data_IF_723537961021
#
_entry.id   IF_723537961021
#
_cell.length_a   1.000
_cell.length_b   1.000
_cell.length_c   1.000
_cell.angle_alpha   90.00
_cell.angle_beta   90.00
_cell.angle_gamma   90.00
#
_symmetry.space_group_name_H-M   'P 1'
#
loop_
_entity.id
_entity.type
_entity.pdbx_description
1 polymer ?
#
# COMPACT_ATOMS: atom_id res chain seq x y z
N UNK A 1 20.65 -5.11 15.07
CA UNK A 1 20.90 -4.48 13.58
C UNK A 1 19.59 -3.90 13.37
N UNK A 2 18.82 -3.33 13.31
CA UNK A 2 17.14 -3.38 12.35
C UNK A 2 17.84 -2.44 10.81
N UNK A 3 17.19 -3.49 10.03
CA UNK A 3 17.82 -2.63 8.43
C UNK A 3 16.16 -1.96 7.79
N UNK A 4 16.37 -1.21 7.49
CA UNK A 4 14.87 -0.08 7.06
C UNK A 4 15.44 -0.41 5.22
N UNK A 5 14.16 -0.67 4.31
CA UNK A 5 14.26 -0.92 2.95
C UNK A 5 12.99 -0.50 2.31
N UNK A 6 12.94 0.23 0.84
CA UNK A 6 11.95 0.81 0.83
C UNK A 6 11.71 -0.02 -0.58
N UNK A 7 10.10 -0.33 -0.83
CA UNK A 7 9.94 -0.88 -2.30
C UNK A 7 9.11 0.29 -2.61
N UNK A 8 9.23 0.67 -3.84
CA UNK A 8 8.30 1.60 -4.37
C UNK A 8 7.35 0.56 -5.48
N UNK A 9 6.07 0.28 -4.82
CA UNK A 9 4.88 -0.28 -5.51
C UNK A 9 3.83 0.89 -6.46
N UNK A 10 3.61 0.29 -7.77
CA UNK A 10 2.58 1.21 -8.23
C UNK A 10 1.30 -0.02 -8.42
N UNK A 11 0.24 0.02 -8.16
CA UNK A 11 -1.07 -0.21 -8.31
C UNK A 11 -1.98 0.23 -8.68
N UNK A 12 -2.12 1.75 -8.82
CA UNK A 12 -3.42 2.57 -9.12
C UNK A 12 -3.50 3.53 -10.38
N UNK A 13 -4.42 3.43 -11.19
CA UNK A 13 -4.42 4.69 -12.22
C UNK A 13 -5.90 5.32 -12.01
N UNK A 14 -5.55 6.41 -11.33
CA UNK A 14 -7.21 7.53 -11.08
C UNK A 14 -7.49 6.77 -9.79
N UNK A 15 -8.65 6.10 -9.86
CA UNK A 15 -9.70 5.14 -8.90
C UNK A 15 -9.49 3.99 -8.82
N UNK A 16 -8.92 3.54 -9.75
CA UNK A 16 -9.06 1.91 -10.20
C UNK A 16 -7.62 1.44 -10.49
N UNK A 17 -7.47 -0.08 -9.39
CA UNK A 17 -6.46 -0.34 -9.20
C UNK A 17 -5.86 -0.91 -10.76
N UNK A 18 -4.68 -0.88 -11.24
CA UNK A 18 -4.02 -1.54 -12.65
C UNK A 18 -4.46 -2.96 -12.45
N UNK A 19 -4.09 -3.37 -11.58
CA UNK A 19 -4.00 -4.98 -11.01
C UNK A 19 -2.39 -5.38 -11.39
N UNK A 20 -1.53 -4.60 -12.19
CA UNK A 20 -0.09 -5.26 -12.40
C UNK A 20 0.46 -4.58 -11.20
N UNK A 21 1.03 -5.06 -10.74
CA UNK A 21 2.44 -4.45 -9.35
C UNK A 21 3.42 -4.16 -10.55
N UNK A 22 4.04 -3.11 -10.64
CA UNK A 22 5.74 -2.46 -10.75
C UNK A 22 5.75 -2.38 -9.50
N UNK A 23 6.95 -3.23 -8.89
CA UNK A 23 7.66 -3.01 -7.38
C UNK A 23 9.18 -2.97 -8.02
N UNK A 24 9.81 -1.36 -8.09
CA UNK A 24 11.34 -1.00 -7.94
C UNK A 24 11.86 -1.31 -6.64
N UNK A 25 12.22 -2.73 -6.71
CA UNK A 25 12.58 -3.06 -4.75
C UNK A 25 14.37 -2.69 -5.16
N UNK A 26 14.89 -2.74 -3.96
CA UNK A 26 16.58 -2.72 -3.67
C UNK A 26 16.77 -4.81 -4.24
N UNK A 27 17.56 -4.21 -5.53
CA UNK A 27 18.23 -5.78 -6.44
C UNK A 27 19.11 -6.32 -5.31
N UNK A 28 19.19 -6.02 -3.75
CA UNK A 28 20.49 -6.71 -3.08
C UNK A 28 20.41 -6.64 -1.42
N UNK A 29 19.25 -7.33 -1.14
CA UNK A 29 18.64 -7.65 -0.08
C UNK A 29 18.73 -9.30 0.42
N UNK A 30 19.04 -10.15 -0.62
CA UNK A 30 19.40 -11.28 -0.17
C UNK A 30 19.89 -12.02 1.17
N UNK A 31 21.08 -11.46 1.34
CA UNK A 31 21.70 -11.34 2.29
C UNK A 31 21.28 -11.21 3.67
N UNK A 32 20.59 -9.92 4.20
CA UNK A 32 20.79 -9.35 5.51
C UNK A 32 19.16 -10.06 5.64
N UNK A 33 18.13 -10.17 5.16
CA UNK A 33 16.86 -11.07 5.64
C UNK A 33 16.73 -12.33 5.90
N UNK A 34 17.65 -13.35 5.32
CA UNK A 34 17.36 -14.67 5.88
C UNK A 34 17.44 -14.85 7.03
N UNK A 35 16.49 -15.67 7.46
CA UNK A 35 16.17 -15.52 8.58
C UNK A 35 15.48 -14.60 9.54
N UNK A 36 15.11 -13.09 9.01
CA UNK A 36 14.64 -12.51 9.64
C UNK A 36 13.33 -12.03 9.66
N UNK A 37 12.84 -11.82 10.97
CA UNK A 37 11.45 -10.97 10.84
C UNK A 37 10.77 -9.55 10.64
N UNK A 38 10.15 -9.49 9.26
CA UNK A 38 9.90 -8.44 8.80
C UNK A 38 8.14 -7.72 9.06
N UNK A 39 8.74 -6.52 9.08
CA UNK A 39 7.22 -5.84 9.57
C UNK A 39 7.15 -5.24 7.88
N UNK A 40 6.27 -5.20 7.32
CA UNK A 40 5.77 -4.48 6.32
C UNK A 40 4.65 -2.91 6.30
N UNK A 41 5.56 -1.75 6.09
CA UNK A 41 4.04 -0.94 6.19
C UNK A 41 4.14 -0.17 5.17
N UNK A 42 2.68 0.10 5.46
CA UNK A 42 2.42 0.82 3.98
C UNK A 42 1.14 1.68 4.07
N UNK A 43 0.62 2.40 3.35
CA UNK A 43 -0.23 3.89 4.08
C UNK A 43 -1.52 3.14 3.80
N UNK A 44 -2.35 2.83 3.26
CA UNK A 44 -3.24 2.09 2.86
C UNK A 44 -3.95 0.89 2.05
N UNK A 45 -4.04 -0.02 3.14
CA UNK A 45 -4.86 -1.44 2.90
C UNK A 45 -6.39 -0.92 1.92
N UNK A 46 -6.22 -0.93 0.80
CA UNK A 46 -7.40 -1.31 0.01
C UNK A 46 -8.38 -2.32 -0.35
N UNK A 47 -7.63 -3.31 -1.23
CA UNK A 47 -8.36 -4.48 -1.80
C UNK A 47 -7.07 -5.56 -1.02
N UNK A 48 -6.39 -5.16 -0.63
CA UNK A 48 -4.87 -6.13 -0.49
C UNK A 48 -3.82 -6.88 -1.32
N UNK A 49 -3.97 -6.42 -2.44
CA UNK A 49 -3.87 -7.22 -3.19
C UNK A 49 -2.09 -6.72 -3.27
N UNK A 50 -1.89 -5.28 -3.44
CA UNK A 50 -0.25 -5.00 -3.52
C UNK A 50 0.51 -5.61 -2.16
N UNK A 51 0.31 -5.73 -1.04
CA UNK A 51 0.81 -5.91 0.55
C UNK A 51 0.80 -7.07 -0.11
N UNK A 52 -0.01 -8.31 -0.48
CA UNK A 52 0.04 -9.81 -0.16
C UNK A 52 1.11 -10.34 -1.40
N UNK A 53 1.38 -9.58 -2.62
CA UNK A 53 2.63 -9.67 -3.61
C UNK A 53 3.62 -9.46 -2.87
N UNK A 54 4.15 -8.35 -2.31
CA UNK A 54 4.86 -7.92 -1.90
C UNK A 54 5.61 -9.01 -0.74
N UNK A 55 4.21 -9.71 0.32
CA UNK A 55 4.61 -10.16 1.12
C UNK A 55 5.28 -11.59 0.17
N UNK A 56 4.11 -11.85 -0.44
CA UNK A 56 4.62 -13.18 -1.00
C UNK A 56 5.67 -13.38 -1.82
N UNK A 57 6.60 -12.41 -2.31
CA UNK A 57 7.66 -12.07 -2.96
C UNK A 57 8.98 -12.17 -1.90
N UNK A 58 8.61 -11.54 -0.49
CA UNK A 58 9.47 -11.26 0.59
C UNK A 58 9.38 -12.74 1.32
N UNK A 59 8.55 -13.66 1.24
CA UNK A 59 8.80 -14.90 1.89
C UNK A 59 9.82 -16.28 1.81
N UNK A 60 10.21 -15.91 0.63
CA UNK A 60 11.27 -17.16 0.13
C UNK A 60 12.54 -16.52 0.64
N UNK A 61 12.97 -15.53 0.31
CA UNK A 61 14.32 -14.44 0.43
C UNK A 61 14.39 -14.65 2.20
N UNK A 62 12.81 -14.36 3.15
CA UNK A 62 13.80 -14.29 4.56
C UNK A 62 13.22 -15.40 5.27
N UNK A 63 12.02 -16.75 4.86
CA UNK A 63 11.80 -17.26 5.90
C UNK A 63 11.29 -17.20 7.18
N UNK A 64 11.15 -16.06 7.74
CA UNK A 64 10.72 -15.67 8.75
C UNK A 64 9.21 -14.89 8.95
N UNK A 65 8.45 -14.22 10.08
CA UNK A 65 7.52 -14.04 9.84
C UNK A 65 7.22 -12.86 9.16
N UNK A 66 6.60 -12.48 8.59
CA UNK A 66 5.72 -11.19 8.04
C UNK A 66 4.86 -10.48 8.79
N UNK A 67 5.29 -9.34 9.04
CA UNK A 67 4.11 -8.53 9.57
C UNK A 67 3.97 -7.26 9.20
N UNK A 68 2.36 -6.88 8.82
CA UNK A 68 1.93 -5.95 8.68
C UNK A 68 1.07 -5.10 9.32
N UNK A 69 1.77 -3.43 9.16
CA UNK A 69 1.11 -2.30 9.29
C UNK A 69 0.51 -1.37 8.24
N UNK A 70 -0.36 -1.15 8.85
CA UNK A 70 -0.79 0.01 7.90
C UNK A 70 -1.79 1.13 8.51
N UNK A 71 -1.33 2.42 7.69
CA UNK A 71 -2.50 3.15 8.48
C UNK A 71 -3.56 3.19 8.53
N UNK A 72 -4.14 3.25 7.66
CA UNK A 72 -5.61 3.48 6.48
C UNK A 72 -5.80 2.38 6.44
N UNK A 73 -7.04 1.69 6.78
CA UNK A 73 -7.52 0.04 5.97
C UNK A 73 -9.19 0.02 5.99
N UNK A 74 -9.31 0.29 4.90
CA UNK A 74 -10.66 0.22 3.98
C UNK A 74 -11.80 -0.60 3.95
N UNK A 75 -12.75 -0.19 4.93
CA UNK A 75 -14.06 -1.34 5.09
C UNK A 75 -14.64 -1.34 3.03
N UNK A 76 -13.85 -2.25 2.93
CA UNK A 76 -14.48 -2.41 1.18
C UNK A 76 -14.62 -4.15 0.97
N UNK A 77 -15.77 -3.85 0.10
CA UNK A 77 -16.68 -5.45 -0.06
C UNK A 77 -15.29 -6.06 -1.44
N UNK A 78 -14.81 -5.51 -1.74
CA UNK A 78 -14.08 -5.59 -3.14
C UNK A 78 -12.51 -6.27 -2.22
N UNK A 79 -12.18 -6.06 -0.84
CA UNK A 79 -11.19 -7.03 -0.29
C UNK A 79 -11.57 -8.87 -0.76
N UNK A 80 -10.46 -9.25 -1.00
CA UNK A 80 -10.35 -10.57 -1.36
C UNK A 80 -10.45 -11.57 -0.50
N UNK A 81 -10.77 -12.94 0.03
CA UNK A 81 -10.55 -13.47 0.71
C UNK A 81 -9.43 -14.42 1.02
N UNK A 82 -8.53 -14.08 0.22
CA UNK A 82 -6.91 -14.77 -0.36
C UNK A 82 -5.65 -13.84 -0.06
N UNK A 83 -6.55 -13.07 0.85
CA UNK A 83 -4.93 -11.21 1.30
C UNK A 83 -4.81 -11.64 2.45
N UNK A 84 -3.78 -11.38 2.34
CA UNK A 84 -2.72 -11.38 3.69
C UNK A 84 -3.39 -10.54 4.73
N UNK A 85 -3.43 -11.04 6.16
CA UNK A 85 -4.01 -10.79 7.03
C UNK A 85 -2.92 -9.32 8.04
N UNK A 86 -4.25 -8.36 7.95
CA UNK A 86 -3.26 -7.27 9.05
C UNK A 86 -3.33 -7.58 10.45
N UNK A 87 -1.89 -7.28 10.77
CA UNK A 87 -1.54 -7.36 12.04
C UNK A 87 -1.84 -5.75 12.79
N UNK A 88 -1.62 -4.79 12.35
CA UNK A 88 -1.35 -3.58 12.85
C UNK A 88 -2.22 -2.29 12.06
N UNK A 89 -3.17 -2.30 12.92
CA UNK A 89 -3.98 -1.19 11.86
C UNK A 89 -4.09 0.29 12.39
N UNK A 90 -3.65 1.59 12.08
CA UNK A 90 -3.83 2.64 12.91
C UNK A 90 -5.25 3.16 12.79
N UNK A 91 -6.00 3.08 11.74
CA UNK A 91 -7.58 3.60 11.29
C UNK A 91 -8.50 2.34 10.40
N UNK A 92 -9.56 1.96 11.10
CA UNK A 92 -10.25 1.71 9.76
C UNK A 92 -11.54 2.23 9.35
N UNK A 93 -11.49 2.84 7.96
CA UNK A 93 -12.05 3.58 7.27
C UNK A 93 -13.59 3.33 6.63
N UNK A 94 -14.10 3.78 6.19
CA UNK A 94 -15.52 3.77 5.06
C UNK A 94 -14.69 3.51 3.41
N UNK A 95 -15.38 2.93 2.56
CA UNK A 95 -14.94 2.76 1.68
C UNK A 95 -14.82 4.12 0.85
N UNK A 96 -13.79 5.13 0.66
CA UNK A 96 -14.25 6.36 -0.10
C UNK A 96 -12.57 6.45 -0.26
N UNK A 97 -12.73 6.81 -1.25
CA UNK A 97 -11.05 7.81 -1.77
C UNK A 97 -10.27 8.72 -1.19
N UNK A 98 -9.40 8.67 -0.84
CA UNK A 98 -8.85 9.71 0.24
C UNK A 98 -7.68 9.90 -0.09
N UNK A 99 -6.88 11.22 0.27
CA UNK A 99 -5.59 12.35 -0.08
C UNK A 99 -4.95 12.96 0.81
N UNK A 100 -3.61 13.24 1.01
CA UNK A 100 -3.08 13.74 1.95
C UNK A 100 -2.34 12.80 2.88
N UNK A 101 -1.82 13.70 3.65
CA UNK A 101 -0.61 12.64 4.01
C UNK A 101 0.31 11.87 3.51
N UNK A 102 0.79 11.94 2.66
CA UNK A 102 1.70 10.93 1.66
C UNK A 102 0.80 10.58 0.45
N UNK A 103 -0.52 10.57 0.66
CA UNK A 103 -1.89 9.52 -0.58
C UNK A 103 -1.81 11.05 -1.42
N UNK A 104 -2.43 10.05 -2.33
CA UNK A 104 -2.25 11.07 -3.64
C UNK A 104 -3.18 10.66 -4.92
N UNK A 105 -3.43 11.87 -5.42
CA UNK A 105 -4.76 11.40 -6.72
C UNK A 105 -3.57 12.37 -7.55
N UNK A 106 -3.08 11.35 -8.52
CA UNK A 106 -2.11 11.58 -9.88
C UNK A 106 -1.24 12.63 -9.83
N UNK A 107 -0.36 12.07 -8.32
CA UNK A 107 0.64 12.93 -7.89
C UNK A 107 0.27 14.05 -7.52
N UNK A 108 -1.30 14.15 -7.32
CA UNK A 108 -1.50 15.70 -6.54
C UNK A 108 -1.77 15.42 -4.89
N UNK A 109 -2.02 16.45 -3.95
CA UNK A 109 -2.30 16.39 -2.92
C UNK A 109 -1.63 15.77 -1.47
N UNK A 110 -0.05 15.15 -1.79
CA UNK A 110 0.39 14.45 -1.01
C UNK A 110 0.99 15.47 0.37
N UNK A 111 1.06 16.75 -0.03
CA UNK A 111 1.55 17.41 0.90
C UNK A 111 0.28 18.07 1.94
N UNK A 112 -0.87 18.08 1.91
CA UNK A 112 -1.98 18.39 2.55
C UNK A 112 -1.92 17.25 3.84
N UNK A 113 -1.19 18.20 5.09
CA UNK A 113 -1.43 17.58 6.39
C UNK A 113 -2.48 16.56 6.92
N UNK A 114 -3.55 16.64 6.56
CA UNK A 114 -5.12 16.27 6.75
C UNK A 114 -5.18 14.40 5.84
N UNK A 115 -5.64 13.84 6.19
CA UNK A 115 -5.99 13.00 5.26
C UNK A 115 -8.19 13.14 4.90
N UNK A 116 -8.08 13.52 3.75
CA UNK A 116 -9.13 13.67 3.38
C UNK A 116 -9.86 13.14 2.04
N UNK A 117 -11.18 12.84 2.35
CA UNK A 117 -12.01 12.12 1.27
C UNK A 117 -12.32 12.86 0.07
N UNK A 118 -11.89 12.79 -1.07
CA UNK A 118 -12.08 13.53 -1.92
C UNK A 118 -13.46 13.74 -2.88
N UNK A 119 -13.68 15.02 -2.95
CA UNK A 119 -14.61 15.65 -3.42
C UNK A 119 -15.19 14.50 -5.43
N UNK A 120 -16.52 14.39 -6.08
CA UNK A 120 -16.24 14.23 -6.99
C UNK A 120 -15.97 14.82 -8.02
N UNK A 121 -16.27 17.09 -7.67
CA UNK A 121 -15.36 17.82 -8.33
C UNK A 121 -14.10 17.72 -8.46
N UNK A 122 -13.20 16.93 -7.03
CA UNK A 122 -12.07 17.60 -7.18
C UNK A 122 -11.20 16.02 -8.51
N UNK A 123 -12.22 14.88 -8.19
CA UNK A 123 -11.61 13.74 -8.64
C UNK A 123 -11.99 14.09 -10.68
N UNK A 124 -12.96 14.71 -10.93
CA UNK A 124 -13.08 15.56 -12.29
C UNK A 124 -12.08 15.90 -12.48
N UNK A 125 -12.12 17.04 -11.90
CA UNK A 125 -11.14 17.94 -12.08
C UNK A 125 -9.30 17.30 -12.57
N UNK A 126 -9.37 16.10 -11.84
CA UNK A 126 -7.60 15.90 -11.92
C UNK A 126 -7.78 15.00 -12.08
N UNK A 127 -8.47 14.09 -13.08
CA UNK A 127 -8.42 13.30 -13.96
C UNK A 127 -7.41 12.56 -15.05
N UNK A 128 -6.82 12.00 -15.09
CA UNK A 128 -5.84 11.96 -16.47
C UNK A 128 -6.26 11.69 -17.70
N UNK A 129 -7.99 11.64 -17.74
CA UNK A 129 -8.91 10.87 -18.75
C UNK A 129 -9.30 12.54 -19.45
N UNK A 130 -8.97 13.24 -20.23
CA UNK A 130 -9.52 14.26 -21.10
C UNK A 130 -9.41 13.63 -22.30
#
# INVERSE_FOLDING_TARGET
MSLIEFIRAQSYLDQSSTGELRSDGPSSIDGPLRGAEVLLVDDILDTGLTMTRIAQSLQPLTGGRIWTAVLLSKRTPKRRKDVLREDFVAFSIPDRFVVGFGMDYNQKFRELNHICAMSKVGIDKYSTKQ
#
